data_IF_964079663640
#
_entry.id   IF_964079663640
#
_cell.length_a   1.000
_cell.length_b   1.000
_cell.length_c   1.000
_cell.angle_alpha   90.00
_cell.angle_beta   90.00
_cell.angle_gamma   90.00
#
_symmetry.space_group_name_H-M   'P 1'
#
loop_
_entity.id
_entity.type
_entity.pdbx_description
1 polymer ?
#
# COMPACT_ATOMS: atom_id res chain seq x y z
N UNK A 1 -5.27 -13.10 -17.22
CA UNK A 1 -3.92 -13.56 -16.59
C UNK A 1 -4.29 -13.81 -14.92
N UNK A 2 -3.49 -15.14 -14.43
CA UNK A 2 -3.30 -15.21 -12.85
C UNK A 2 -3.06 -14.66 -12.27
N UNK A 3 -3.53 -14.12 -10.67
CA UNK A 3 -2.10 -13.45 -9.95
C UNK A 3 -1.85 -14.97 -9.03
N UNK A 4 -0.31 -14.88 -8.93
CA UNK A 4 0.40 -15.97 -8.68
C UNK A 4 1.10 -15.66 -7.47
N UNK A 5 1.52 -16.32 -6.18
CA UNK A 5 2.53 -15.95 -5.40
C UNK A 5 3.77 -15.94 -6.24
N UNK A 6 4.53 -14.90 -5.45
CA UNK A 6 6.05 -14.03 -6.04
C UNK A 6 5.59 -12.97 -6.83
N UNK A 7 3.78 -12.30 -7.61
CA UNK A 7 4.52 -11.44 -8.26
C UNK A 7 5.36 -10.31 -7.29
N UNK A 8 5.49 -9.16 -7.87
CA UNK A 8 5.99 -7.91 -6.82
C UNK A 8 6.00 -6.80 -7.58
N UNK A 9 5.68 -6.23 -6.55
CA UNK A 9 5.97 -4.11 -7.40
C UNK A 9 6.26 -3.58 -6.47
N UNK A 10 6.75 -2.54 -6.91
CA UNK A 10 8.05 -1.11 -6.26
C UNK A 10 7.45 0.58 -6.44
N UNK A 11 7.27 1.06 -5.82
CA UNK A 11 6.75 1.98 -5.89
C UNK A 11 7.88 3.32 -4.97
N UNK A 12 8.47 4.36 -5.68
CA UNK A 12 9.07 5.18 -5.09
C UNK A 12 8.60 6.67 -5.40
N UNK A 13 8.45 7.48 -3.85
CA UNK A 13 8.07 8.80 -3.71
C UNK A 13 9.23 9.42 -2.32
N UNK A 14 9.02 11.11 -2.78
CA UNK A 14 10.01 12.04 -1.58
C UNK A 14 8.72 12.19 -0.66
N UNK A 15 9.18 12.59 0.83
CA UNK A 15 8.99 12.90 1.38
C UNK A 15 8.96 14.57 1.75
N UNK A 16 7.30 14.70 0.94
CA UNK A 16 7.04 16.57 1.39
C UNK A 16 6.76 16.54 2.21
N UNK A 17 6.17 18.26 2.13
CA UNK A 17 6.31 18.45 4.00
C UNK A 17 4.59 18.04 3.87
N UNK A 18 3.69 17.95 2.98
CA UNK A 18 2.44 17.22 2.95
C UNK A 18 2.02 16.10 3.54
N UNK A 19 3.14 15.50 3.56
CA UNK A 19 3.31 13.96 4.06
C UNK A 19 3.61 14.15 5.01
N UNK A 20 3.89 14.50 6.15
CA UNK A 20 4.08 14.39 7.59
C UNK A 20 3.23 14.21 8.64
N UNK A 21 3.97 13.60 9.45
CA UNK A 21 2.85 13.35 10.58
C UNK A 21 1.94 14.67 10.97
N UNK A 22 2.52 16.03 11.19
CA UNK A 22 1.90 17.25 11.57
C UNK A 22 1.26 17.59 10.79
N UNK A 23 1.31 17.50 9.51
CA UNK A 23 0.39 18.10 8.17
C UNK A 23 -0.53 16.84 8.28
N UNK A 24 -0.76 15.79 7.75
CA UNK A 24 -1.69 14.63 7.85
C UNK A 24 -2.62 14.65 8.84
N UNK A 25 -2.10 15.14 10.15
CA UNK A 25 -2.75 15.01 11.31
C UNK A 25 -2.84 14.31 12.48
N UNK A 26 -2.12 13.45 12.18
CA UNK A 26 -1.89 12.07 12.79
C UNK A 26 -0.42 11.85 13.84
N UNK A 27 -0.20 13.09 14.40
CA UNK A 27 0.89 13.14 15.30
C UNK A 27 1.48 14.97 14.98
N UNK A 28 2.78 15.23 15.95
CA UNK A 28 2.93 16.91 15.69
C UNK A 28 4.39 16.97 15.23
N UNK A 29 5.05 16.21 14.42
CA UNK A 29 6.13 16.32 14.24
C UNK A 29 6.56 16.07 12.70
N UNK A 30 7.60 17.10 11.55
CA UNK A 30 7.78 16.67 10.69
C UNK A 30 8.76 15.68 10.28
N UNK A 31 7.78 14.93 10.55
CA UNK A 31 8.59 13.10 9.61
C UNK A 31 7.58 12.79 9.10
N UNK A 32 7.86 11.82 8.59
CA UNK A 32 7.31 10.84 7.27
C UNK A 32 5.75 10.32 8.16
N UNK A 33 4.56 10.81 7.57
CA UNK A 33 3.77 9.92 8.10
C UNK A 33 3.53 8.45 8.43
N UNK A 34 2.93 7.31 9.13
CA UNK A 34 2.63 6.75 9.14
C UNK A 34 1.48 6.12 8.02
N UNK A 35 0.25 6.75 7.92
CA UNK A 35 -0.69 6.52 7.02
C UNK A 35 -0.32 6.94 5.43
N UNK A 36 0.81 8.16 5.11
CA UNK A 36 1.50 7.90 3.63
C UNK A 36 2.72 6.96 3.28
N UNK A 37 2.98 6.22 4.93
CA UNK A 37 3.97 4.84 4.55
C UNK A 37 3.55 3.74 4.18
N UNK A 38 1.81 3.62 4.58
CA UNK A 38 1.06 2.59 4.69
C UNK A 38 0.25 2.49 3.05
N UNK A 39 -0.07 4.04 2.79
CA UNK A 39 -0.17 4.30 1.60
C UNK A 39 0.57 3.73 0.33
N UNK A 40 1.74 4.11 0.73
CA UNK A 40 2.94 3.53 -0.75
C UNK A 40 3.30 2.35 -0.71
N UNK A 41 3.21 1.09 0.67
CA UNK A 41 2.57 0.12 0.49
C UNK A 41 2.04 -0.27 -0.42
N UNK A 42 0.06 -0.07 -0.05
CA UNK A 42 -0.70 -0.47 -0.81
C UNK A 42 -0.33 -0.03 -2.31
N UNK A 43 0.51 0.71 -2.52
CA UNK A 43 0.44 1.05 -4.16
C UNK A 43 1.39 0.61 -4.63
N UNK A 44 2.54 0.13 -3.79
CA UNK A 44 2.96 -1.18 -4.38
C UNK A 44 2.79 -2.47 -4.39
N UNK A 45 1.51 -2.50 -3.85
CA UNK A 45 0.45 -4.00 -4.03
C UNK A 45 0.38 -3.82 -5.30
N UNK A 46 -0.60 -2.80 -5.35
CA UNK A 46 -1.87 -2.87 -6.54
C UNK A 46 -0.95 -2.89 -7.98
N UNK A 47 0.38 -2.13 -7.97
CA UNK A 47 1.40 -2.17 -8.79
C UNK A 47 2.24 -3.86 -9.39
N UNK A 48 2.15 -4.66 -8.21
CA UNK A 48 2.68 -6.26 -8.07
C UNK A 48 1.74 -6.79 -8.73
N UNK A 49 0.35 -6.36 -8.41
CA UNK A 49 -0.79 -7.41 -9.89
C UNK A 49 -1.42 -7.05 -10.70
N UNK A 50 -0.91 -5.30 -11.19
CA UNK A 50 -1.48 -4.52 -12.64
C UNK A 50 -1.43 -5.10 -13.42
N UNK A 51 -1.15 -6.01 -14.23
CA UNK A 51 -0.87 -6.66 -15.31
C UNK A 51 -1.70 -8.00 -15.38
N UNK A 52 -2.11 -8.31 -13.95
CA UNK A 52 -2.83 -9.68 -14.29
C UNK A 52 -4.48 -9.16 -13.59
N UNK A 53 -4.84 -7.93 -13.96
CA UNK A 53 -6.29 -7.30 -13.49
C UNK A 53 -6.95 -7.50 -14.59
N UNK A 54 -8.07 -7.99 -14.83
CA UNK A 54 -9.02 -7.04 -16.07
C UNK A 54 -9.44 -5.66 -15.59
N UNK A 55 -9.84 -5.28 -16.40
CA UNK A 55 -10.55 -3.83 -16.78
C UNK A 55 -11.91 -3.79 -16.04
N UNK A 56 -12.38 -4.38 -16.06
CA UNK A 56 -13.58 -4.90 -15.05
C UNK A 56 -13.62 -5.04 -13.45
N UNK A 57 -12.79 -5.40 -13.36
CA UNK A 57 -12.15 -5.35 -11.99
C UNK A 57 -10.96 -4.68 -11.26
N UNK A 58 -11.10 -4.58 -9.76
CA UNK A 58 -9.60 -3.97 -8.83
C UNK A 58 -9.46 -4.89 -7.62
N UNK A 59 -9.09 -4.20 -7.09
CA UNK A 59 -8.49 -4.75 -5.49
C UNK A 59 -8.57 -3.68 -4.55
N UNK A 60 -9.56 -4.01 -3.33
CA UNK A 60 -9.19 -2.85 -2.68
C UNK A 60 -8.50 -3.65 -0.74
N UNK A 61 -8.00 -2.47 -1.02
CA UNK A 61 -7.26 -3.25 0.67
C UNK A 61 -7.86 -3.41 1.80
N UNK A 62 -8.08 -4.51 2.70
CA UNK A 62 -9.22 -4.82 3.79
C UNK A 62 -8.49 -5.10 5.17
N UNK A 63 -6.99 -5.50 4.66
CA UNK A 63 -6.02 -5.60 6.17
C UNK A 63 -4.82 -5.07 6.25
N UNK A 64 -4.28 -4.39 6.99
CA UNK A 64 -2.97 -3.50 7.30
C UNK A 64 -1.93 -3.98 8.36
N UNK A 65 -1.45 -5.33 8.64
CA UNK A 65 -0.79 -5.17 10.15
C UNK A 65 1.08 -4.96 9.71
N UNK A 66 0.86 -3.91 10.07
CA UNK A 66 2.34 -3.19 9.75
C UNK A 66 2.96 -2.00 10.42
N UNK A 67 4.62 -2.16 10.74
CA UNK A 67 4.73 -1.15 11.70
C UNK A 67 6.09 -0.69 10.85
N UNK A 68 5.76 0.55 11.55
CA UNK A 68 6.57 1.97 11.17
C UNK A 68 7.84 1.69 11.93
N UNK A 69 9.06 1.37 11.42
CA UNK A 69 9.95 1.22 12.85
C UNK A 69 10.88 2.39 13.06
N UNK A 70 11.31 3.02 11.79
CA UNK A 70 12.04 4.55 11.92
C UNK A 70 11.65 5.20 11.44
N UNK A 71 11.65 6.73 11.61
CA UNK A 71 11.73 8.03 10.99
C UNK A 71 12.31 8.19 10.02
N UNK A 72 11.89 9.07 8.82
CA UNK A 72 12.06 9.74 8.06
C UNK A 72 12.21 11.63 7.70
N UNK A 73 12.97 11.87 7.73
CA UNK A 73 13.21 13.36 7.83
C UNK A 73 12.22 14.11 5.96
N UNK A 74 11.88 15.17 5.88
CA UNK A 74 11.73 16.02 4.44
C UNK A 74 12.32 15.58 3.78
N UNK A 75 12.41 15.35 2.71
CA UNK A 75 13.42 15.42 1.22
C UNK A 75 14.08 14.11 0.94
N UNK A 76 13.85 13.31 1.91
CA UNK A 76 14.59 11.63 1.41
C UNK A 76 13.40 11.14 0.72
N UNK A 77 13.84 10.55 -0.66
CA UNK A 77 13.43 8.71 -0.84
C UNK A 77 13.04 8.17 -0.21
N UNK A 78 11.27 7.68 -0.44
CA UNK A 78 10.61 6.38 -0.28
C UNK A 78 10.87 5.13 -0.94
N UNK A 79 11.30 3.90 -0.53
CA UNK A 79 10.94 3.14 -1.78
C UNK A 79 9.63 2.03 -0.99
N UNK A 80 9.00 1.78 -1.26
CA UNK A 80 7.98 0.59 -0.86
C UNK A 80 7.74 -0.48 -2.26
N UNK A 81 7.85 -2.16 -1.44
CA UNK A 81 8.10 -3.11 -1.88
C UNK A 81 6.98 -3.97 -1.84
N UNK A 82 6.08 -4.87 -2.41
CA UNK A 82 5.25 -5.21 -2.11
C UNK A 82 4.98 -7.00 -3.01
N UNK A 83 5.17 -8.17 -1.91
CA UNK A 83 5.02 -9.03 -2.38
C UNK A 83 4.68 -10.56 -2.60
N UNK A 84 3.17 -11.21 -3.40
CA UNK A 84 2.47 -11.79 -3.69
C UNK A 84 2.61 -12.84 -2.41
N UNK A 85 2.35 -13.55 -1.23
CA UNK A 85 2.72 -14.34 -0.54
C UNK A 85 1.40 -15.62 -0.35
N UNK A 86 0.57 -15.57 -0.36
CA UNK A 86 -1.08 -16.00 -0.98
C UNK A 86 -1.82 -15.68 -1.53
N UNK A 87 -2.42 -16.46 -2.46
CA UNK A 87 -3.98 -16.20 -3.08
C UNK A 87 -4.98 -17.29 -2.58
N UNK A 88 -5.94 -16.64 -2.20
CA UNK A 88 -7.05 -17.63 -1.75
C UNK A 88 -8.26 -17.36 -2.22
N UNK A 89 -8.52 -17.65 -3.56
CA UNK A 89 -9.60 -17.04 -4.39
C UNK A 89 -9.52 -16.01 -4.43
N UNK A 90 -10.04 -14.58 -3.92
CA UNK A 90 -10.14 -13.62 -4.09
C UNK A 90 -9.52 -11.98 -3.71
N UNK A 91 -9.33 -13.18 -2.09
CA UNK A 91 -8.49 -12.29 -1.11
C UNK A 91 -7.08 -13.13 -1.48
N UNK A 92 -6.10 -11.81 -1.54
CA UNK A 92 -4.35 -11.67 -2.00
C UNK A 92 -4.06 -11.38 -0.70
N UNK A 93 -3.25 -11.96 -0.16
CA UNK A 93 -1.89 -11.56 0.87
C UNK A 93 -0.26 -11.22 0.12
N UNK A 94 -0.02 -9.89 1.08
CA UNK A 94 0.94 -9.47 0.30
C UNK A 94 1.97 -9.56 1.70
N UNK A 95 3.15 -9.44 1.66
CA UNK A 95 4.42 -9.39 2.53
C UNK A 95 5.01 -7.58 1.92
N UNK A 96 4.82 -6.36 3.10
CA UNK A 96 5.55 -5.02 2.60
C UNK A 96 6.32 -4.32 3.31
N UNK A 97 7.26 -3.53 2.23
CA UNK A 97 7.81 -3.35 3.25
C UNK A 97 8.32 -1.70 3.06
N UNK A 98 8.72 -1.05 3.45
CA UNK A 98 9.29 0.65 2.94
C UNK A 98 10.81 0.69 3.49
N UNK A 99 10.91 1.52 2.63
CA UNK A 99 12.95 1.62 3.30
C UNK A 99 12.45 3.23 2.77
N UNK A 100 14.34 3.92 2.93
CA UNK A 100 14.46 5.22 3.34
C UNK A 100 16.12 5.35 2.51
N UNK A 101 16.42 6.11 2.65
CA UNK A 101 17.67 6.30 1.82
C UNK A 101 18.92 5.88 3.25
N UNK A 102 18.14 5.66 4.59
CA UNK A 102 19.68 4.99 5.52
C UNK A 102 19.07 3.58 5.50
N UNK A 103 18.09 3.09 5.33
CA UNK A 103 17.47 1.63 5.69
C UNK A 103 15.93 1.65 5.43
N UNK A 104 15.71 0.20 6.00
CA UNK A 104 14.24 -0.13 5.98
C UNK A 104 13.24 0.78 6.86
N UNK A 105 12.11 1.48 6.93
CA UNK A 105 11.70 1.82 7.67
C UNK A 105 9.57 1.35 8.34
N UNK A 106 9.84 0.37 7.50
CA UNK A 106 8.21 -0.30 7.97
C UNK A 106 8.31 -1.87 7.14
N UNK A 107 7.83 -2.46 7.85
CA UNK A 107 7.58 -3.75 7.00
C UNK A 107 5.79 -4.30 8.13
N UNK A 108 5.84 -5.66 7.14
CA UNK A 108 4.28 -5.73 7.70
C UNK A 108 3.42 -6.92 6.92
N UNK A 109 2.26 -7.09 6.88
CA UNK A 109 1.46 -7.48 6.15
C UNK A 109 0.21 -7.12 5.57
N UNK A 110 -0.24 -7.10 4.38
CA UNK A 110 -1.60 -6.58 3.55
C UNK A 110 -2.47 -7.53 3.02
N UNK A 111 -3.40 -7.22 3.22
CA UNK A 111 -4.50 -8.29 2.43
C UNK A 111 -5.69 -7.44 1.31
N UNK A 112 -5.35 -7.72 0.21
CA UNK A 112 -6.23 -7.00 -0.57
C UNK A 112 -7.59 -8.00 -1.28
N UNK A 113 -8.97 -7.70 -1.43
CA UNK A 113 -9.71 -8.46 -2.54
C UNK A 113 -9.55 -7.83 -3.66
N UNK A 114 -9.97 -8.52 -4.63
CA UNK A 114 -10.51 -8.22 -6.08
C UNK A 114 -11.97 -8.38 -5.86
N UNK A 115 -12.14 -7.37 -6.71
CA UNK A 115 -14.01 -7.07 -6.41
C UNK A 115 -14.15 -6.25 -8.25
N UNK A 116 -15.52 -6.37 -8.33
CA UNK A 116 -16.45 -5.91 -9.81
C UNK A 116 -16.13 -4.43 -9.57
N UNK A 117 -15.57 -3.61 -10.21
CA UNK A 117 -15.43 -2.14 -9.73
C UNK A 117 -16.75 -1.31 -9.77
N UNK A 118 -17.58 -1.62 -10.87
CA UNK A 118 -18.51 -0.85 -11.05
C UNK A 118 -19.97 -1.04 -9.99
N UNK A 119 -19.50 -2.81 -9.46
CA UNK A 119 -21.11 -3.34 -8.76
C UNK A 119 -20.49 -3.18 -6.97
N UNK A 120 -18.74 -2.77 -6.91
CA UNK A 120 -18.37 -2.33 -5.72
C UNK A 120 -18.97 -0.72 -4.95
N UNK A 121 -18.61 -0.16 -6.35
CA UNK A 121 -18.73 1.38 -5.77
C UNK A 121 -20.28 1.35 -5.78
N UNK A 122 -21.27 1.02 -6.72
CA UNK A 122 -22.56 0.82 -6.71
C UNK A 122 -23.00 0.58 -5.61
N UNK A 123 -22.54 -0.38 -5.09
CA UNK A 123 -22.91 -0.91 -3.40
C UNK A 123 -22.46 0.35 -2.08
N UNK A 124 -21.57 0.72 -2.09
CA UNK A 124 -21.03 2.29 -1.36
C UNK A 124 -21.49 3.05 -1.73
N UNK A 125 -22.03 3.32 -2.48
CA UNK A 125 -23.04 4.51 -2.66
C UNK A 125 -24.56 4.27 -2.14
N UNK A 126 -25.03 2.99 -2.76
CA UNK A 126 -26.47 2.70 -2.04
C UNK A 126 -26.63 3.46 -0.50
N UNK A 127 -25.93 3.28 0.17
CA UNK A 127 -25.48 3.78 1.60
C UNK A 127 -26.18 5.07 1.83
N UNK A 128 -26.05 6.15 0.39
CA UNK A 128 -26.46 7.35 0.79
C UNK A 128 -27.77 7.54 0.94
#
# INVERSE_FOLDING_TARGET
>A
MEINVGMRGEVFSFVEKEDTAKEVGCGSLLVYSTPCMIALMEGAACEAIEEAMDESKTTVGTELNVRHLSATPVGMEIRAEAIVTAVDGKVITFEVHAYDEAGEIGSGTHKRVVVSSQKFLDKAYAKL
#
